data_IF_250200921388
#
_entry.id   IF_250200921388
#
_cell.length_a   1.000
_cell.length_b   1.000
_cell.length_c   1.000
_cell.angle_alpha   90.00
_cell.angle_beta   90.00
_cell.angle_gamma   90.00
#
_symmetry.space_group_name_H-M   'P 1'
#
loop_
_entity.id
_entity.type
_entity.pdbx_description
1 polymer ?
#
# COMPACT_ATOMS: atom_id res chain seq x y z
N UNK A 1 -11.00 47.86 -11.41
CA UNK A 1 -10.87 46.57 -10.98
C UNK A 1 -9.62 45.81 -11.55
N UNK A 2 -8.35 45.95 -11.34
CA UNK A 2 -7.24 45.43 -11.75
C UNK A 2 -6.98 44.08 -11.83
N UNK A 3 -6.89 43.16 -12.63
CA UNK A 3 -6.80 41.96 -12.58
C UNK A 3 -5.01 41.51 -12.53
N UNK A 4 -4.87 41.33 -11.53
CA UNK A 4 -3.82 40.93 -10.60
C UNK A 4 -3.73 39.48 -11.69
N UNK A 5 -2.48 39.74 -13.15
CA UNK A 5 -1.84 38.67 -13.53
C UNK A 5 -1.30 37.92 -12.26
N UNK A 6 -1.81 36.73 -11.97
CA UNK A 6 -0.85 35.75 -11.04
C UNK A 6 0.39 35.20 -11.93
N UNK A 7 1.82 35.93 -12.20
CA UNK A 7 2.81 35.22 -13.23
C UNK A 7 2.66 34.06 -12.21
N UNK A 8 2.60 33.27 -13.09
CA UNK A 8 2.53 31.41 -12.45
C UNK A 8 3.59 31.76 -11.36
N UNK A 9 3.44 31.24 -10.51
CA UNK A 9 4.19 30.45 -9.39
C UNK A 9 4.56 29.56 -10.29
N UNK A 10 5.92 28.91 -10.48
CA UNK A 10 6.09 27.80 -11.20
C UNK A 10 5.47 26.71 -10.62
N UNK A 11 4.63 25.82 -11.02
CA UNK A 11 4.23 24.76 -10.47
C UNK A 11 5.49 24.08 -9.39
N UNK A 12 4.91 24.04 -8.61
CA UNK A 12 5.85 23.11 -7.67
C UNK A 12 6.24 21.68 -8.61
N UNK A 13 7.38 21.24 -9.33
CA UNK A 13 8.07 20.35 -9.48
C UNK A 13 7.46 19.36 -8.54
N UNK A 14 7.29 18.69 -7.03
CA UNK A 14 7.20 18.56 -5.84
C UNK A 14 6.09 17.45 -6.14
N UNK A 15 4.93 17.69 -7.21
CA UNK A 15 3.78 16.87 -7.44
C UNK A 15 3.78 15.86 -8.31
N UNK A 16 4.98 15.44 -8.98
CA UNK A 16 5.35 14.57 -9.65
C UNK A 16 5.77 13.23 -9.67
N UNK A 17 5.28 12.69 -8.50
CA UNK A 17 6.13 11.28 -8.24
C UNK A 17 5.30 10.34 -10.26
N UNK A 18 4.78 11.06 -10.42
CA UNK A 18 4.14 10.46 -11.49
C UNK A 18 3.40 11.45 -12.80
N UNK A 19 4.08 10.89 -14.23
CA UNK A 19 3.67 11.65 -15.37
C UNK A 19 1.77 11.49 -16.02
N UNK A 20 1.57 12.02 -16.00
CA UNK A 20 0.27 11.92 -16.75
C UNK A 20 0.05 11.64 -18.04
N UNK A 21 -1.13 10.54 -18.22
CA UNK A 21 -1.51 10.70 -19.98
C UNK A 21 -2.95 12.06 -20.39
N UNK A 22 -2.49 12.59 -21.07
CA UNK A 22 -3.76 13.80 -21.45
C UNK A 22 -4.70 13.74 -21.69
N UNK A 23 -5.37 12.39 -22.17
CA UNK A 23 -6.07 11.67 -22.43
C UNK A 23 -7.69 12.82 -21.34
N UNK A 24 -8.75 12.74 -22.33
CA UNK A 24 -10.22 13.08 -21.75
C UNK A 24 -10.76 11.94 -21.07
N UNK A 25 -10.47 10.80 -20.56
CA UNK A 25 -11.58 9.86 -20.28
C UNK A 25 -13.05 10.48 -19.67
N UNK A 26 -14.08 9.87 -20.18
CA UNK A 26 -15.22 9.66 -20.28
C UNK A 26 -15.73 8.69 -19.28
N UNK A 27 -16.36 9.25 -18.26
CA UNK A 27 -17.23 8.75 -17.35
C UNK A 27 -17.84 7.68 -17.84
N UNK A 28 -18.72 6.12 -17.58
CA UNK A 28 -19.20 5.08 -17.94
C UNK A 28 -18.94 4.37 -19.31
N UNK A 29 -17.63 5.56 -19.67
CA UNK A 29 -17.30 4.88 -20.94
C UNK A 29 -16.55 3.45 -21.12
N UNK A 30 -16.50 2.56 -22.27
CA UNK A 30 -15.23 1.83 -21.75
C UNK A 30 -13.74 2.34 -22.70
N UNK A 31 -13.87 3.43 -22.68
CA UNK A 31 -12.79 4.33 -23.42
C UNK A 31 -11.25 3.91 -22.75
N UNK A 32 -10.26 3.49 -23.28
CA UNK A 32 -9.13 3.68 -22.77
C UNK A 32 -8.56 4.64 -23.96
N UNK A 33 -8.68 5.70 -23.29
CA UNK A 33 -7.61 7.01 -24.21
C UNK A 33 -6.20 7.07 -24.39
N UNK A 34 -6.00 6.13 -23.95
CA UNK A 34 -4.05 6.24 -23.97
C UNK A 34 -3.38 6.13 -24.77
N UNK A 35 -2.98 7.30 -25.59
CA UNK A 35 -2.10 7.69 -26.74
C UNK A 35 -0.79 6.95 -26.75
N UNK A 36 -0.01 6.67 -25.40
CA UNK A 36 1.16 5.79 -25.39
C UNK A 36 0.66 4.63 -24.93
N UNK A 37 1.74 3.18 -25.51
CA UNK A 37 1.27 2.09 -25.16
C UNK A 37 1.60 1.73 -23.97
N UNK A 38 0.85 0.85 -22.99
CA UNK A 38 1.56 0.82 -21.71
C UNK A 38 2.51 -0.65 -21.47
N UNK A 39 3.32 -0.41 -20.83
CA UNK A 39 4.53 -1.33 -20.40
C UNK A 39 3.89 -2.50 -19.45
N UNK A 40 2.89 -1.78 -18.61
CA UNK A 40 2.29 -2.28 -17.64
C UNK A 40 1.09 -2.48 -17.71
N UNK A 41 -0.18 -3.48 -17.25
CA UNK A 41 -1.48 -3.10 -17.61
C UNK A 41 -2.14 -4.24 -16.30
N UNK A 42 -3.02 -3.91 -15.66
CA UNK A 42 -3.20 -4.46 -14.42
C UNK A 42 -5.25 -4.13 -15.10
N UNK A 43 -5.64 -5.04 -14.87
CA UNK A 43 -7.34 -5.18 -14.41
C UNK A 43 -7.67 -5.37 -13.17
N UNK A 44 -8.88 -4.45 -12.40
CA UNK A 44 -9.41 -4.91 -11.14
C UNK A 44 -10.75 -5.24 -11.27
N UNK A 45 -11.64 -5.68 -11.04
CA UNK A 45 -13.16 -5.89 -11.05
C UNK A 45 -13.46 -6.26 -9.90
N UNK A 46 -14.40 -5.30 -9.85
CA UNK A 46 -14.99 -5.59 -8.27
C UNK A 46 -15.56 -7.04 -8.20
N UNK A 47 -15.56 -7.51 -6.70
CA UNK A 47 -16.39 -9.01 -6.33
C UNK A 47 -16.86 -8.32 -4.92
N UNK A 48 -18.07 -9.64 -4.99
CA UNK A 48 -18.18 -9.60 -3.10
C UNK A 48 -18.50 -11.29 -2.86
N UNK A 49 -17.93 -11.19 -1.74
CA UNK A 49 -18.31 -13.10 -1.29
C UNK A 49 -18.17 -13.06 -0.02
N UNK A 50 -18.81 -14.24 0.61
CA UNK A 50 -18.50 -15.02 2.41
C UNK A 50 -16.51 -15.36 1.75
N UNK A 51 -16.10 -14.51 2.61
CA UNK A 51 -14.73 -14.92 3.28
C UNK A 51 -14.45 -15.63 4.23
N UNK A 52 -13.94 -16.91 4.46
CA UNK A 52 -13.59 -17.17 5.56
C UNK A 52 -11.99 -17.51 5.71
N UNK A 53 -11.75 -16.59 7.41
CA UNK A 53 -10.46 -16.30 7.64
C UNK A 53 -9.59 -17.02 8.65
N UNK A 54 -8.16 -17.16 8.86
CA UNK A 54 -7.80 -18.38 9.72
C UNK A 54 -8.19 -18.73 10.63
N UNK A 55 -9.27 -17.89 11.33
CA UNK A 55 -9.66 -18.10 12.75
C UNK A 55 -10.98 -18.75 12.61
N UNK A 56 -11.05 -18.98 11.23
CA UNK A 56 -12.57 -19.57 11.21
C UNK A 56 -13.68 -18.32 11.23
N UNK A 57 -13.55 -16.99 11.47
CA UNK A 57 -14.57 -15.79 11.09
C UNK A 57 -14.84 -15.60 10.10
N UNK A 58 -16.19 -16.20 9.31
CA UNK A 58 -16.47 -15.81 8.16
C UNK A 58 -17.63 -14.06 7.83
N UNK A 59 -17.04 -13.72 7.08
CA UNK A 59 -18.14 -12.13 6.52
C UNK A 59 -17.86 -12.11 5.78
N UNK A 60 -19.03 -11.31 4.83
CA UNK A 60 -18.98 -10.67 3.38
C UNK A 60 -17.71 -9.53 2.88
N UNK A 61 -17.04 -10.07 2.26
CA UNK A 61 -15.95 -9.29 1.69
C UNK A 61 -16.17 -8.54 0.11
N UNK A 62 -16.28 -7.26 0.14
CA UNK A 62 -15.54 -6.59 -0.99
C UNK A 62 -14.88 -6.06 -1.44
N UNK A 63 -14.26 -6.86 -3.15
CA UNK A 63 -12.92 -6.21 -3.24
C UNK A 63 -12.32 -6.43 -4.64
N UNK A 64 -11.38 -6.44 -4.93
CA UNK A 64 -10.96 -6.69 -6.68
C UNK A 64 -10.11 -7.73 -6.58
N UNK A 65 -10.60 -8.21 -7.98
CA UNK A 65 -9.87 -9.73 -8.76
C UNK A 65 -9.25 -8.87 -9.82
N UNK A 66 -8.67 -9.91 -10.51
CA UNK A 66 -7.61 -9.44 -11.50
C UNK A 66 -7.95 -10.09 -12.83
N UNK A 67 -8.62 -11.25 -12.82
CA UNK A 67 -9.53 -12.34 -13.56
C UNK A 67 -8.66 -13.31 -14.10
N UNK A 68 -7.32 -13.24 -13.32
CA UNK A 68 -6.13 -14.07 -13.30
C UNK A 68 -5.94 -15.39 -11.54
N UNK A 69 -5.77 -14.31 -10.91
CA UNK A 69 -5.17 -15.18 -9.29
C UNK A 69 -6.31 -15.61 -8.83
N UNK A 70 -7.54 -15.38 -9.13
CA UNK A 70 -8.86 -15.83 -8.51
C UNK A 70 -9.39 -14.35 -7.72
N UNK A 71 -10.09 -15.04 -6.83
CA UNK A 71 -10.50 -13.59 -5.56
C UNK A 71 -9.75 -14.16 -4.48
N UNK A 72 -8.62 -13.16 -4.49
CA UNK A 72 -7.80 -13.24 -3.17
C UNK A 72 -8.23 -12.23 -2.25
N UNK A 73 -7.68 -11.98 -0.78
CA UNK A 73 -7.79 -11.24 -0.18
C UNK A 73 -6.22 -10.74 0.66
N UNK A 74 -5.86 -9.82 0.91
CA UNK A 74 -6.07 -8.68 -0.12
C UNK A 74 -5.86 -8.69 -0.86
N UNK A 75 -6.85 -7.34 -2.13
CA UNK A 75 -6.41 -7.59 -3.42
C UNK A 75 -5.24 -8.00 -4.46
N UNK A 76 -5.18 -8.50 -5.36
CA UNK A 76 -3.93 -8.32 -6.35
C UNK A 76 -3.02 -7.46 -5.93
N UNK A 77 -1.86 -7.40 -5.71
CA UNK A 77 -0.85 -6.45 -6.35
C UNK A 77 -0.42 -5.82 -7.11
N UNK A 78 -0.05 -4.24 -7.40
CA UNK A 78 0.06 -4.31 -8.92
C UNK A 78 1.73 -3.61 -8.36
N UNK A 79 2.26 -3.96 -9.38
CA UNK A 79 3.98 -3.65 -9.43
C UNK A 79 4.22 -3.47 -10.59
N UNK A 80 5.23 -2.03 -10.77
CA UNK A 80 5.48 -1.49 -11.58
C UNK A 80 6.61 -0.69 -11.26
N UNK A 81 7.46 -0.57 -12.38
CA UNK A 81 8.62 0.03 -12.01
C UNK A 81 8.51 1.63 -12.57
N UNK A 82 9.56 2.54 -11.70
CA UNK A 82 9.57 3.93 -12.40
C UNK A 82 10.31 3.78 -14.08
N UNK A 83 9.44 4.53 -14.56
CA UNK A 83 9.35 5.13 -15.56
C UNK A 83 8.81 4.08 -17.16
N UNK A 84 7.84 3.28 -16.18
CA UNK A 84 7.04 2.82 -17.27
C UNK A 84 5.86 3.13 -17.39
N UNK A 85 4.92 3.13 -18.56
CA UNK A 85 3.42 3.42 -18.26
C UNK A 85 2.91 2.38 -17.92
N UNK A 86 2.25 2.50 -17.16
CA UNK A 86 1.19 1.49 -16.30
C UNK A 86 -0.45 2.51 -16.11
N UNK A 87 -1.03 1.15 -16.74
CA UNK A 87 -2.31 1.28 -17.17
C UNK A 87 -3.66 0.32 -15.86
N UNK A 88 -4.34 0.52 -15.20
CA UNK A 88 -5.29 0.16 -14.51
C UNK A 88 -6.44 0.10 -14.71
N UNK A 89 -7.59 -1.15 -15.16
CA UNK A 89 -9.08 -0.79 -15.66
C UNK A 89 -9.60 -1.20 -14.71
N UNK A 90 -10.57 -0.55 -13.85
CA UNK A 90 -11.58 -0.68 -13.27
C UNK A 90 -12.81 -1.63 -14.09
N UNK A 91 -13.34 -2.47 -14.13
CA UNK A 91 -14.46 -2.80 -14.31
C UNK A 91 -15.41 -3.26 -12.82
N UNK A 92 -16.08 -2.47 -12.48
CA UNK A 92 -17.09 -2.28 -11.47
C UNK A 92 -18.51 -3.30 -12.15
N UNK A 93 -18.64 -3.97 -11.28
CA UNK A 93 -19.83 -5.14 -12.44
C UNK A 93 -20.97 -4.44 -11.49
N UNK A 94 -21.11 -4.06 -10.33
CA UNK A 94 -22.35 -3.05 -9.70
C UNK A 94 -21.96 -2.04 -9.20
N UNK A 95 -23.08 -1.15 -9.04
CA UNK A 95 -22.70 0.29 -8.51
C UNK A 95 -21.61 1.05 -8.79
N UNK A 96 -20.86 2.08 -8.29
CA UNK A 96 -20.14 3.02 -8.45
C UNK A 96 -18.64 2.49 -7.91
N UNK A 97 -17.54 2.35 -8.65
CA UNK A 97 -16.15 2.16 -7.37
C UNK A 97 -15.63 3.55 -7.85
N UNK A 98 -14.06 3.33 -7.90
CA UNK A 98 -12.96 4.18 -7.98
C UNK A 98 -11.97 3.12 -7.91
N UNK A 99 -10.75 3.58 -8.18
CA UNK A 99 -9.15 3.07 -7.82
C UNK A 99 -8.47 4.44 -7.25
N UNK A 100 -8.46 4.72 -6.05
CA UNK A 100 -7.35 5.67 -5.45
C UNK A 100 -5.94 4.93 -5.71
N UNK A 101 -4.61 6.08 -6.05
CA UNK A 101 -3.56 5.27 -5.76
C UNK A 101 -2.77 5.60 -5.04
N UNK A 102 -3.11 5.26 -3.68
CA UNK A 102 -2.95 6.50 -2.29
C UNK A 102 -1.57 6.89 -1.86
N UNK A 103 -0.96 7.95 -1.62
CA UNK A 103 0.53 8.19 -1.53
C UNK A 103 1.12 8.72 -2.99
N UNK A 104 0.33 8.25 -4.12
CA UNK A 104 0.53 8.98 -5.44
C UNK A 104 -0.05 9.99 -6.04
N UNK A 105 0.23 11.03 -6.52
CA UNK A 105 -0.41 12.39 -6.38
C UNK A 105 -0.54 12.39 -8.25
N UNK A 106 -1.71 12.14 -8.70
CA UNK A 106 -2.03 11.75 -10.15
C UNK A 106 -2.71 13.28 -10.10
N UNK A 107 -3.07 13.17 -11.81
CA UNK A 107 -3.92 14.27 -11.92
C UNK A 107 -5.08 13.99 -11.07
N UNK A 108 -6.35 15.07 -11.28
CA UNK A 108 -7.88 14.44 -10.29
C UNK A 108 -8.36 13.47 -11.24
N UNK A 109 -8.21 13.40 -12.74
CA UNK A 109 -8.93 12.23 -13.68
C UNK A 109 -8.59 11.11 -13.25
N UNK A 110 -6.96 10.63 -12.51
CA UNK A 110 -6.63 9.34 -12.52
C UNK A 110 -6.66 9.13 -11.23
N UNK A 111 -6.90 10.52 -10.21
CA UNK A 111 -6.65 10.26 -8.67
C UNK A 111 -7.64 9.31 -8.18
N UNK A 112 -8.73 8.93 -9.02
CA UNK A 112 -10.01 7.78 -7.95
C UNK A 112 -10.76 8.11 -6.66
N UNK A 113 -10.40 10.10 -6.62
CA UNK A 113 -11.44 10.16 -5.87
C UNK A 113 -12.95 11.25 -6.51
N UNK A 114 -13.81 10.61 -5.75
CA UNK A 114 -14.93 10.96 -6.43
C UNK A 114 -15.20 12.41 -6.44
N UNK A 115 -14.84 13.41 -5.54
CA UNK A 115 -15.12 14.46 -4.89
C UNK A 115 -14.15 15.43 -5.88
N UNK A 116 -13.48 15.14 -6.21
CA UNK A 116 -12.03 15.59 -7.62
C UNK A 116 -12.16 15.72 -8.49
N UNK A 117 -12.94 14.03 -8.72
CA UNK A 117 -12.75 13.43 -10.12
C UNK A 117 -14.18 12.71 -10.70
N UNK A 118 -14.25 11.63 -10.58
CA UNK A 118 -15.23 11.01 -10.92
C UNK A 118 -15.44 9.31 -10.50
N UNK A 119 -16.53 9.14 -9.78
CA UNK A 119 -17.21 7.47 -9.91
C UNK A 119 -17.43 6.79 -11.25
N UNK A 120 -16.90 6.12 -11.29
CA UNK A 120 -16.68 4.75 -11.94
C UNK A 120 -18.14 4.08 -11.77
N UNK A 121 -18.83 4.02 -13.12
CA UNK A 121 -20.25 3.06 -13.30
C UNK A 121 -19.75 2.17 -13.94
N UNK A 122 -18.87 2.17 -15.37
CA UNK A 122 -18.90 1.53 -16.46
C UNK A 122 -17.87 0.89 -16.60
N UNK A 123 -16.53 1.15 -17.36
CA UNK A 123 -15.27 0.82 -17.44
C UNK A 123 -14.27 2.17 -17.27
N UNK A 124 -13.44 2.21 -16.83
CA UNK A 124 -11.95 3.33 -16.77
C UNK A 124 -10.76 2.86 -16.70
N UNK A 125 -9.97 3.31 -17.24
CA UNK A 125 -8.25 2.99 -17.34
C UNK A 125 -7.89 3.99 -16.92
N UNK A 126 -7.19 3.93 -15.00
CA UNK A 126 -6.75 4.65 -14.76
C UNK A 126 -5.02 4.55 -15.01
N UNK A 127 -4.27 5.72 -15.25
CA UNK A 127 -3.30 5.88 -16.52
C UNK A 127 -2.12 6.78 -15.74
N UNK A 128 -0.89 6.19 -15.24
CA UNK A 128 0.29 7.20 -14.63
C UNK A 128 1.73 6.15 -15.24
N UNK A 129 2.69 7.02 -14.76
CA UNK A 129 3.84 6.52 -15.26
C UNK A 129 4.83 6.91 -13.95
N UNK A 130 5.45 6.44 -13.00
CA UNK A 130 6.09 6.51 -11.76
C UNK A 130 7.47 7.54 -12.72
N UNK A 131 7.80 8.64 -11.95
CA UNK A 131 9.03 9.22 -12.09
C UNK A 131 10.22 8.35 -11.71
N UNK A 132 11.05 8.34 -12.52
CA UNK A 132 12.70 7.68 -12.07
C UNK A 132 13.47 9.13 -11.70
N UNK A 133 13.67 8.38 -9.99
CA UNK A 133 14.68 9.32 -9.25
C UNK A 133 15.88 9.71 -10.45
N UNK A 134 16.77 11.03 -9.81
CA UNK A 134 17.79 11.26 -10.62
C UNK A 134 18.48 12.58 -9.69
N UNK A 135 19.69 12.65 -9.73
CA UNK A 135 20.49 13.36 -8.89
C UNK A 135 19.87 14.92 -8.79
N UNK A 136 19.77 15.24 -7.72
CA UNK A 136 19.41 16.59 -7.61
C UNK A 136 17.30 16.86 -7.35
N UNK A 137 17.09 15.76 -8.20
CA UNK A 137 15.34 15.79 -7.57
C UNK A 137 15.17 15.45 -6.21
N UNK A 138 14.68 16.75 -5.74
CA UNK A 138 14.47 16.55 -4.52
C UNK A 138 13.20 15.01 -3.86
N UNK A 139 12.15 14.84 -4.61
CA UNK A 139 11.97 13.21 -4.32
C UNK A 139 12.39 12.76 -4.70
N UNK A 140 13.34 12.21 -5.39
CA UNK A 140 14.08 11.00 -5.56
C UNK A 140 13.64 9.59 -6.24
N UNK A 141 12.56 9.87 -6.87
CA UNK A 141 11.58 9.18 -7.76
C UNK A 141 10.98 8.66 -6.92
N UNK A 142 10.09 7.94 -7.37
CA UNK A 142 8.55 7.48 -7.09
C UNK A 142 8.91 5.77 -6.43
N UNK A 143 9.95 5.37 -6.24
CA UNK A 143 9.74 4.14 -5.75
C UNK A 143 9.57 3.41 -4.09
N UNK A 144 8.53 2.89 -3.96
CA UNK A 144 8.47 2.69 -2.66
C UNK A 144 7.04 1.24 -2.28
N UNK A 145 6.72 1.69 -1.26
CA UNK A 145 5.43 0.91 -0.81
C UNK A 145 3.94 1.59 -0.88
N UNK A 146 3.34 1.33 -1.37
CA UNK A 146 1.92 2.65 -1.96
C UNK A 146 0.98 1.13 -1.27
N UNK A 147 -0.51 2.05 -1.50
CA UNK A 147 -1.35 1.17 -1.64
C UNK A 147 -2.59 1.99 -2.99
N UNK A 148 -3.52 1.07 -3.51
CA UNK A 148 -4.52 1.29 -4.20
C UNK A 148 -5.95 0.95 -2.82
N UNK A 149 -6.99 1.88 -3.25
CA UNK A 149 -7.80 1.14 -2.76
C UNK A 149 -9.68 2.05 -3.40
N UNK A 150 -10.70 1.57 -3.33
CA UNK A 150 -11.72 2.09 -3.35
C UNK A 150 -12.21 3.65 -2.82
N UNK A 151 -12.71 4.89 -3.05
CA UNK A 151 -12.50 5.95 -2.92
C UNK A 151 -14.03 6.58 -3.06
N UNK A 152 -15.19 5.42 -2.84
CA UNK A 152 -16.59 5.67 -3.01
C UNK A 152 -16.94 5.15 -1.60
N UNK A 153 -17.79 6.29 -1.00
CA UNK A 153 -18.09 5.71 0.72
C UNK A 153 -16.66 4.92 1.20
N UNK A 154 -15.28 5.36 1.44
CA UNK A 154 -13.83 5.38 1.67
C UNK A 154 -13.95 4.31 2.94
N UNK A 155 -14.64 4.82 3.86
CA UNK A 155 -14.81 4.91 5.13
C UNK A 155 -14.97 3.08 5.55
N UNK A 156 -16.65 2.53 4.24
CA UNK A 156 -17.15 1.36 4.31
C UNK A 156 -16.42 0.70 3.26
N UNK A 157 -16.13 1.07 2.33
CA UNK A 157 -15.05 0.41 1.34
C UNK A 157 -13.82 -0.19 1.57
N UNK A 158 -13.03 0.21 2.29
CA UNK A 158 -11.86 0.17 2.74
C UNK A 158 -12.19 -1.08 4.10
N UNK A 159 -12.98 -0.36 4.89
CA UNK A 159 -13.40 -1.78 5.78
C UNK A 159 -13.81 -3.23 4.91
N UNK A 160 -14.58 -3.16 4.16
CA UNK A 160 -15.24 -3.86 3.81
C UNK A 160 -13.74 -4.46 2.45
N UNK A 161 -12.68 -4.37 2.37
CA UNK A 161 -11.65 -5.07 2.06
C UNK A 161 -11.66 -4.83 0.47
N UNK A 162 -11.98 -3.75 -0.11
CA UNK A 162 -11.69 -2.92 -1.37
C UNK A 162 -10.80 -2.19 -1.47
N UNK A 163 -9.28 -3.02 -1.19
CA UNK A 163 -7.84 -2.36 -1.27
C UNK A 163 -6.82 -3.24 -1.78
N UNK A 164 -5.60 -3.09 -2.31
CA UNK A 164 -4.36 -3.86 -2.31
C UNK A 164 -3.28 -3.28 -2.65
N UNK A 165 -2.50 -3.97 -2.52
CA UNK A 165 -0.73 -3.27 -1.91
C UNK A 165 -0.08 -3.05 -3.30
N UNK A 166 0.20 -1.88 -4.18
CA UNK A 166 1.04 -0.85 -4.79
C UNK A 166 2.25 -0.88 -4.40
N UNK A 167 3.68 -1.40 -5.34
CA UNK A 167 4.69 -1.23 -4.96
C UNK A 167 5.64 -0.51 -6.58
N UNK A 168 6.21 0.32 -6.10
CA UNK A 168 6.82 0.87 -7.74
C UNK A 168 8.06 0.75 -7.14
N UNK A 169 8.54 -0.19 -8.18
CA UNK A 169 10.78 -0.66 -8.15
C UNK A 169 11.41 0.54 -8.87
N UNK A 170 12.39 0.96 -8.22
CA UNK A 170 13.45 2.02 -8.62
C UNK A 170 13.51 1.72 -10.54
N UNK A 171 13.98 2.85 -11.10
CA UNK A 171 14.37 1.62 -12.55
C UNK A 171 15.18 1.09 -12.68
N UNK A 172 16.04 0.75 -11.95
CA UNK A 172 17.32 -0.07 -12.18
C UNK A 172 16.67 -1.68 -11.74
N UNK A 173 15.43 -1.53 -10.94
CA UNK A 173 14.82 -2.94 -10.73
C UNK A 173 15.10 -3.44 -9.41
N UNK A 174 14.35 -4.28 -9.27
CA UNK A 174 14.04 -4.85 -7.74
C UNK A 174 15.54 -5.84 -7.22
N UNK A 175 15.86 -5.30 -5.67
CA UNK A 175 17.08 -5.40 -5.14
C UNK A 175 17.84 -4.12 -4.96
N UNK A 176 16.82 -2.78 -4.83
CA UNK A 176 17.27 -1.66 -4.73
C UNK A 176 15.75 -1.30 -4.38
N UNK A 177 16.05 -0.22 -3.55
CA UNK A 177 15.08 0.07 -2.55
C UNK A 177 14.28 1.59 -3.26
N UNK A 178 15.39 2.30 -3.89
CA UNK A 178 14.57 3.26 -4.04
C UNK A 178 15.79 3.94 -4.68
N UNK A 179 16.06 5.16 -5.36
CA UNK A 179 17.29 5.48 -6.76
C UNK A 179 18.36 5.46 -6.38
N UNK A 180 18.71 5.72 -5.41
CA UNK A 180 20.28 6.07 -4.88
C UNK A 180 20.98 5.24 -3.35
N UNK A 181 19.84 3.72 -3.17
CA UNK A 181 19.84 3.41 -2.00
C UNK A 181 21.18 3.21 -1.75
N UNK A 182 22.19 2.56 -0.85
CA UNK A 182 23.71 2.71 -0.69
C UNK A 182 23.47 1.18 -0.11
N UNK A 183 22.25 0.23 0.10
CA UNK A 183 22.53 -0.84 0.82
C UNK A 183 21.59 -2.03 -0.01
N UNK A 184 20.30 -1.52 -0.88
CA UNK A 184 19.62 -2.48 -1.04
C UNK A 184 18.91 -3.75 0.13
N UNK A 185 18.33 -4.88 -0.74
CA UNK A 185 17.75 -5.62 0.22
C UNK A 185 17.60 -6.77 -0.60
N UNK A 186 18.06 -8.21 -0.29
CA UNK A 186 17.43 -9.67 -0.85
C UNK A 186 16.06 -9.81 -1.73
N UNK A 187 15.60 -9.92 -2.59
CA UNK A 187 14.81 -10.40 -3.36
C UNK A 187 14.23 -11.15 -2.76
N UNK A 188 14.29 -12.18 -1.98
CA UNK A 188 14.67 -13.80 -1.67
C UNK A 188 13.26 -13.23 -0.35
N UNK A 189 14.33 -12.17 0.23
CA UNK A 189 13.57 -12.03 1.86
C UNK A 189 12.86 -10.65 2.00
N UNK A 190 12.16 -10.44 0.89
CA UNK A 190 11.13 -9.30 0.18
C UNK A 190 9.47 -9.82 1.02
N UNK A 191 9.05 -8.74 2.27
CA UNK A 191 7.51 -9.85 2.82
C UNK A 191 7.06 -8.26 2.71
N UNK A 192 5.70 -8.23 2.41
CA UNK A 192 4.29 -7.25 2.44
C UNK A 192 3.89 -7.95 4.07
N UNK A 193 3.79 -6.93 4.81
CA UNK A 193 2.69 -7.15 6.05
C UNK A 193 1.41 -5.97 6.30
N UNK A 194 0.69 -6.34 5.81
CA UNK A 194 -0.90 -5.67 6.13
C UNK A 194 -1.47 -5.92 7.27
N UNK A 195 -1.13 -4.63 7.86
CA UNK A 195 -2.21 -5.07 9.26
C UNK A 195 -3.91 -4.50 8.94
N UNK A 196 -4.40 -5.29 9.19
CA UNK A 196 -5.73 -5.50 9.17
C UNK A 196 -6.70 -5.34 9.90
N UNK A 197 -7.86 -5.23 10.70
CA UNK A 197 -8.99 -5.51 11.83
C UNK A 197 -10.49 -5.45 11.01
N UNK A 198 -11.40 -5.67 11.84
CA UNK A 198 -12.66 -6.63 11.25
C UNK A 198 -13.71 -5.56 12.28
N UNK A 199 -14.71 -4.78 11.95
CA UNK A 199 -15.59 -4.84 12.84
C UNK A 199 -17.29 -5.28 11.86
N UNK A 200 -17.32 -6.35 12.51
CA UNK A 200 -18.26 -7.39 12.02
C UNK A 200 -19.53 -6.70 11.54
N UNK A 201 -19.92 -5.46 12.54
CA UNK A 201 -21.65 -4.84 12.61
C UNK A 201 -21.07 -4.00 11.20
N UNK A 202 -19.59 -3.87 10.57
CA UNK A 202 -19.73 -2.86 9.77
C UNK A 202 -19.99 -3.58 8.39
N UNK A 203 -19.10 -5.15 7.73
CA UNK A 203 -19.73 -5.98 7.25
C UNK A 203 -21.31 -6.05 6.95
N UNK A 204 -21.89 -5.79 7.80
CA UNK A 204 -23.69 -6.02 7.40
C UNK A 204 -23.81 -5.03 6.77
N UNK A 205 -23.33 -4.09 6.36
CA UNK A 205 -24.44 -2.41 5.95
C UNK A 205 -23.92 -2.93 4.24
N UNK A 206 -24.85 -2.41 3.70
CA UNK A 206 -25.20 -1.62 2.23
C UNK A 206 -24.09 -1.01 1.79
N UNK A 207 -23.47 -0.77 0.59
CA UNK A 207 -22.97 -0.77 -0.40
C UNK A 207 -23.20 1.36 -0.09
N UNK A 208 -24.10 1.49 0.07
CA UNK A 208 -24.60 3.01 0.34
C UNK A 208 -25.15 3.66 1.35
N UNK A 209 -24.81 2.59 2.58
CA UNK A 209 -24.68 3.13 4.46
C UNK A 209 -24.14 4.48 4.08
N UNK A 210 -24.94 5.19 4.70
CA UNK A 210 -24.20 6.62 5.16
C UNK A 210 -24.27 7.94 4.45
N UNK A 211 -24.43 7.22 3.12
CA UNK A 211 -24.02 8.43 1.58
C UNK A 211 -25.27 9.18 1.61
N UNK A 212 -26.66 8.85 2.03
CA UNK A 212 -27.82 9.76 2.54
C UNK A 212 -28.02 10.51 3.55
N UNK A 213 -26.64 10.52 4.68
CA UNK A 213 -26.07 11.82 5.74
C UNK A 213 -27.18 10.98 6.85
N UNK A 214 -27.40 9.76 6.73
CA UNK A 214 -28.07 8.67 7.82
C UNK A 214 -27.11 8.17 8.80
N UNK A 215 -27.16 8.18 10.11
CA UNK A 215 -26.15 7.47 11.17
C UNK A 215 -26.45 5.98 11.28
N UNK A 216 -25.38 5.49 10.13
CA UNK A 216 -25.73 3.86 10.55
C UNK A 216 -24.55 3.62 11.42
N UNK A 217 -23.47 4.37 12.19
CA UNK A 217 -22.74 3.82 12.87
C UNK A 217 -21.31 3.50 12.62
N UNK A 218 -20.98 4.44 11.02
CA UNK A 218 -19.96 4.70 10.73
C UNK A 218 -19.02 5.51 11.09
N UNK A 219 -19.31 6.16 12.20
CA UNK A 219 -18.55 6.72 13.17
C UNK A 219 -17.85 6.02 14.44
N UNK A 220 -18.35 5.25 15.05
CA UNK A 220 -18.16 3.95 16.01
C UNK A 220 -17.70 2.96 14.83
N UNK A 221 -16.12 2.90 15.00
CA UNK A 221 -15.63 1.35 14.74
C UNK A 221 -14.88 0.60 15.68
N UNK A 222 -15.53 -0.56 15.84
CA UNK A 222 -15.42 -0.51 17.02
C UNK A 222 -14.20 -2.80 16.35
N UNK A 223 -13.36 -2.44 16.45
CA UNK A 223 -12.99 -3.99 15.63
C UNK A 223 -12.72 -4.94 16.41
N UNK A 224 -13.27 -6.49 16.15
CA UNK A 224 -13.01 -8.02 17.31
C UNK A 224 -12.01 -8.71 16.60
N UNK A 225 -11.87 -8.20 14.99
CA UNK A 225 -10.92 -8.98 14.59
C UNK A 225 -9.73 -8.49 14.17
N UNK A 226 -8.84 -9.01 14.44
CA UNK A 226 -7.30 -8.36 13.81
C UNK A 226 -6.80 -9.28 13.11
N UNK A 227 -5.84 -8.68 11.82
CA UNK A 227 -4.84 -9.88 10.97
C UNK A 227 -3.85 -9.03 10.45
N UNK A 228 -2.88 -10.33 10.67
CA UNK A 228 -1.35 -9.81 9.70
C UNK A 228 -2.33 -10.46 8.00
N UNK A 229 -1.92 -9.95 6.81
CA UNK A 229 -2.06 -9.83 5.81
C UNK A 229 -1.04 -9.52 5.13
N UNK A 230 -0.88 -10.43 3.39
CA UNK A 230 0.53 -10.42 2.83
C UNK A 230 1.10 -11.22 2.47
N UNK A 231 2.70 -11.04 2.98
CA UNK A 231 3.35 -12.46 2.64
C UNK A 231 4.39 -12.39 2.04
N UNK A 232 5.18 -13.18 1.22
CA UNK A 232 6.51 -13.07 0.43
C UNK A 232 6.40 -12.86 -0.43
N UNK A 233 6.61 -11.86 -1.10
CA UNK A 233 6.68 -11.59 -2.57
C UNK A 233 7.76 -11.62 -3.50
N UNK A 234 8.24 -12.79 -3.15
CA UNK A 234 8.94 -13.64 -4.41
C UNK A 234 8.40 -14.86 -4.54
N UNK A 235 7.49 -15.63 -4.06
CA UNK A 235 6.33 -16.44 -3.59
C UNK A 235 5.53 -16.49 -4.68
N UNK A 236 4.93 -17.21 -5.15
CA UNK A 236 3.98 -17.32 -6.49
C UNK A 236 2.93 -17.33 -5.51
N UNK A 237 2.21 -16.68 -6.35
CA UNK A 237 0.40 -16.28 -4.94
C UNK A 237 -0.11 -17.91 -4.70
N UNK A 238 -0.83 -17.21 -3.33
CA UNK A 238 -1.75 -18.71 -2.85
C UNK A 238 -3.17 -18.65 -3.99
N UNK A 239 -3.49 -20.16 -3.83
CA UNK A 239 -4.51 -20.41 -5.22
C UNK A 239 -5.85 -19.40 -4.88
N UNK A 240 -6.42 -19.54 -5.65
CA UNK A 240 -7.93 -19.04 -5.88
C UNK A 240 -8.87 -18.71 -4.40
N UNK A 241 -9.39 -17.67 -4.62
CA UNK A 241 -10.24 -17.49 -3.14
C UNK A 241 -9.85 -17.80 -1.73
N UNK A 242 -8.59 -17.02 -1.39
CA UNK A 242 -7.73 -17.22 -0.35
C UNK A 242 -7.66 -16.41 0.59
N UNK A 243 -8.12 -16.07 1.76
CA UNK A 243 -7.10 -14.80 2.24
C UNK A 243 -5.44 -14.95 2.63
N UNK A 244 -5.08 -14.30 2.19
CA UNK A 244 -3.52 -13.88 2.31
C UNK A 244 -2.90 -13.51 3.55
N UNK A 245 -2.40 -14.67 4.13
CA UNK A 245 -2.12 -14.39 6.07
C UNK A 245 -0.51 -14.03 5.14
N UNK A 246 0.01 -13.64 6.57
CA UNK A 246 1.83 -13.26 6.25
C UNK A 246 2.32 -14.29 6.50
N UNK A 247 2.03 -15.14 6.45
CA UNK A 247 3.56 -17.27 6.62
C UNK A 247 4.58 -16.17 7.24
N UNK A 248 6.05 -16.47 7.03
CA UNK A 248 6.72 -16.46 7.99
C UNK A 248 7.72 -15.39 7.02
N UNK A 249 8.04 -14.14 7.64
CA UNK A 249 8.86 -12.89 7.35
C UNK A 249 9.76 -13.35 7.17
N UNK A 250 10.95 -13.45 6.35
CA UNK A 250 12.25 -14.13 5.95
C UNK A 250 13.28 -12.38 6.28
N UNK A 251 14.19 -13.30 6.87
CA UNK A 251 15.21 -12.41 6.73
C UNK A 251 16.96 -12.93 6.58
N UNK A 252 17.43 -11.61 6.42
CA UNK A 252 18.96 -12.48 5.93
C UNK A 252 19.67 -12.48 7.56
N UNK A 253 21.25 -13.27 7.37
CA UNK A 253 21.56 -13.27 8.41
C UNK A 253 22.39 -11.96 8.66
N UNK A 254 23.25 -11.78 10.19
CA UNK A 254 23.65 -10.74 10.24
C UNK A 254 24.86 -10.47 9.65
N UNK A 255 25.65 -9.28 9.09
CA UNK A 255 26.34 -9.13 8.10
C UNK A 255 26.19 -9.57 6.71
N UNK A 256 24.86 -9.85 6.16
CA UNK A 256 24.97 -10.22 4.60
C UNK A 256 25.05 -8.79 4.17
N UNK A 257 25.39 -9.04 3.12
CA UNK A 257 25.57 -7.87 1.97
C UNK A 257 23.96 -7.20 1.38
N UNK A 258 22.83 -7.99 1.45
CA UNK A 258 21.55 -7.49 0.88
C UNK A 258 20.56 -8.16 2.79
N UNK A 259 20.04 -7.27 3.54
CA UNK A 259 18.82 -7.05 4.16
C UNK A 259 17.94 -7.94 3.63
N UNK A 260 17.00 -8.57 4.83
CA UNK A 260 15.81 -8.66 4.08
C UNK A 260 14.81 -7.31 4.53
N UNK A 261 13.70 -7.50 3.49
CA UNK A 261 13.04 -5.91 3.44
C UNK A 261 11.71 -6.46 3.86
N UNK A 262 10.77 -5.69 5.17
CA UNK A 262 9.63 -5.99 5.35
C UNK A 262 8.97 -4.36 4.88
N UNK A 263 7.74 -4.77 4.24
CA UNK A 263 7.03 -3.64 3.55
C UNK A 263 5.78 -3.75 4.55
N UNK A 264 5.49 -2.73 5.62
CA UNK A 264 4.12 -2.54 6.24
C UNK A 264 3.41 -1.84 5.85
N UNK A 265 2.27 -1.99 5.92
CA UNK A 265 1.07 -1.51 5.21
C UNK A 265 -0.32 -1.31 6.68
N UNK A 266 -0.61 0.00 6.83
CA UNK A 266 -1.64 -0.31 7.49
C UNK A 266 -2.95 0.45 7.09
N UNK A 267 -3.71 -0.82 6.99
CA UNK A 267 -5.05 -0.42 5.75
C UNK A 267 -6.17 -1.26 6.62
N UNK A 268 -6.33 -0.06 8.01
CA UNK A 268 -7.22 -0.54 9.06
C UNK A 268 -7.33 1.15 9.62
N UNK A 269 -8.44 1.14 10.49
CA UNK A 269 -8.35 2.94 11.51
C UNK A 269 -7.82 3.42 12.55
N UNK A 270 -7.27 2.17 12.98
CA UNK A 270 -6.70 2.15 13.65
C UNK A 270 -5.56 2.64 13.88
N UNK A 271 -4.48 3.47 14.68
CA UNK A 271 -2.60 3.47 15.08
C UNK A 271 -2.47 1.71 15.26
N UNK A 272 -1.67 1.65 14.68
CA UNK A 272 -0.55 0.33 15.24
C UNK A 272 0.70 0.79 15.73
N UNK A 273 0.95 0.18 16.17
CA UNK A 273 2.86 -0.50 16.95
C UNK A 273 3.00 -1.15 16.18
N UNK A 274 4.41 -1.82 15.97
CA UNK A 274 5.10 -2.65 15.13
C UNK A 274 5.98 -2.73 16.56
N UNK A 275 6.37 -3.71 17.35
CA UNK A 275 7.31 -4.07 17.47
C UNK A 275 8.43 -5.30 17.39
N UNK A 276 9.50 -5.29 17.06
CA UNK A 276 10.38 -6.02 16.93
C UNK A 276 10.95 -6.94 18.47
N UNK A 277 10.62 -8.28 18.15
CA UNK A 277 11.12 -9.23 19.11
C UNK A 277 12.40 -9.91 19.26
N UNK A 278 12.67 -10.61 20.06
CA UNK A 278 13.97 -11.20 20.24
C UNK A 278 15.53 -11.05 19.96
N UNK A 279 15.27 -9.31 20.34
CA UNK A 279 16.77 -8.48 19.64
C UNK A 279 17.06 -8.37 17.89
N UNK A 280 15.98 -8.65 17.11
CA UNK A 280 15.50 -8.24 16.13
C UNK A 280 15.34 -6.57 16.28
N UNK A 281 15.90 -5.85 15.44
CA UNK A 281 15.78 -4.48 14.93
C UNK A 281 15.15 -4.68 13.54
N UNK A 282 14.35 -3.49 13.55
CA UNK A 282 13.62 -2.77 12.33
C UNK A 282 14.75 -1.62 11.70
N UNK A 283 15.41 -1.42 10.88
CA UNK A 283 15.83 -0.30 10.13
C UNK A 283 15.26 0.51 9.20
N UNK A 284 14.26 1.44 9.81
CA UNK A 284 13.33 2.28 8.94
C UNK A 284 14.41 3.28 8.11
N UNK A 285 14.17 3.05 6.56
CA UNK A 285 14.47 4.23 5.56
C UNK A 285 13.77 4.63 4.85
N UNK A 286 12.04 4.12 4.96
CA UNK A 286 11.39 4.83 4.00
C UNK A 286 10.07 5.26 4.67
N UNK A 287 9.26 5.82 4.43
CA UNK A 287 7.48 6.28 4.74
C UNK A 287 7.03 6.73 3.73
N UNK A 288 5.77 6.60 3.75
CA UNK A 288 4.78 6.77 2.80
C UNK A 288 5.53 6.84 1.44
N UNK A 289 6.33 5.52 0.99
CA UNK A 289 6.71 5.62 -0.21
C UNK A 289 7.80 6.12 -0.43
N UNK A 290 8.39 7.46 0.53
CA UNK A 290 9.14 8.45 0.23
C UNK A 290 10.68 8.10 1.00
N UNK A 291 12.10 7.71 0.48
CA UNK A 291 12.89 7.18 1.38
C UNK A 291 13.20 8.51 2.55
N UNK A 292 14.00 8.32 3.75
CA UNK A 292 14.47 9.59 4.61
C UNK A 292 15.30 9.88 4.08
N UNK A 293 15.40 11.28 4.35
CA UNK A 293 16.37 12.15 3.44
C UNK A 293 16.82 13.52 4.59
N UNK A 294 18.13 13.44 4.52
CA UNK A 294 18.75 14.76 5.09
C UNK A 294 18.65 16.14 4.46
N UNK A 295 17.55 16.23 4.93
CA UNK A 295 17.15 18.11 4.72
C UNK A 295 17.64 19.24 5.31
N UNK A 296 18.69 18.71 6.70
CA UNK A 296 19.39 19.73 7.10
C UNK A 296 20.26 20.51 5.94
N UNK A 297 20.75 22.01 6.39
CA UNK A 297 21.68 22.61 5.49
C UNK A 297 23.02 22.31 5.29
N UNK A 298 23.43 21.65 4.48
CA UNK A 298 24.77 20.60 3.70
C UNK A 298 24.83 19.33 3.83
N UNK A 299 23.03 18.30 4.21
CA UNK A 299 22.83 17.62 4.24
C UNK A 299 23.13 16.58 2.97
N UNK A 300 22.68 17.89 1.81
CA UNK A 300 22.60 17.21 0.32
C UNK A 300 21.43 16.21 -0.06
N UNK A 301 20.30 16.31 0.59
CA UNK A 301 19.34 15.08 0.90
C UNK A 301 19.90 13.56 0.84
N UNK A 302 20.98 13.36 1.06
CA UNK A 302 21.84 11.98 1.60
C UNK A 302 20.57 10.83 2.10
N UNK A 303 20.37 9.83 1.70
CA UNK A 303 19.37 8.36 2.17
C UNK A 303 19.87 8.55 4.03
N UNK A 304 18.77 8.77 4.61
CA UNK A 304 19.11 8.58 6.63
C UNK A 304 17.99 7.36 6.30
N UNK A 305 18.53 6.57 8.09
CA UNK A 305 17.86 5.52 8.12
C UNK A 305 17.38 5.35 10.02
N UNK A 306 16.93 4.87 10.37
CA UNK A 306 16.44 4.94 11.98
C UNK A 306 16.56 3.38 12.40
N UNK A 307 17.53 3.03 13.13
CA UNK A 307 17.34 1.87 13.68
C UNK A 307 16.23 1.73 15.05
N UNK A 308 15.48 0.90 15.02
CA UNK A 308 14.24 0.95 16.00
C UNK A 308 14.09 -0.37 16.52
N UNK A 309 13.31 -0.46 17.67
CA UNK A 309 12.77 -2.14 18.39
C UNK A 309 11.09 -1.28 18.29
N UNK A 310 10.54 -0.35 18.05
CA UNK A 310 9.31 -0.01 18.17
C UNK A 310 9.13 0.86 17.04
N UNK A 311 8.23 0.46 16.48
CA UNK A 311 7.42 1.82 15.31
C UNK A 311 5.91 1.65 15.48
N UNK A 312 5.46 3.09 16.34
CA UNK A 312 4.01 3.39 15.98
C UNK A 312 3.67 4.10 14.75
N UNK A 313 2.13 3.71 14.13
CA UNK A 313 2.48 4.25 12.79
C UNK A 313 0.64 4.64 12.12
N UNK A 314 -0.20 5.60 11.91
CA UNK A 314 -1.41 5.94 11.73
C UNK A 314 -2.00 5.33 10.73
N UNK A 315 -3.84 5.30 10.59
CA UNK A 315 -4.26 4.81 9.41
C UNK A 315 -3.44 4.98 8.37
N UNK A 316 -3.79 4.35 7.07
CA UNK A 316 -2.75 4.36 5.89
C UNK A 316 -1.66 4.90 5.66
N UNK A 317 -0.49 4.56 6.73
CA UNK A 317 0.72 5.03 6.61
C UNK A 317 1.23 3.15 6.20
N UNK A 318 2.38 3.71 5.50
CA UNK A 318 3.70 2.50 4.98
C UNK A 318 4.91 2.64 5.47
N UNK A 319 5.47 2.36 5.73
CA UNK A 319 6.79 1.91 5.92
C UNK A 319 7.68 0.76 5.15
N UNK A 320 9.01 1.29 4.60
CA UNK A 320 10.08 0.17 4.40
C UNK A 320 11.25 -0.11 5.25
N UNK A 321 11.03 -0.98 5.86
CA UNK A 321 12.27 -1.39 7.08
C UNK A 321 12.87 -2.37 6.41
N UNK A 322 14.35 -2.54 6.59
CA UNK A 322 15.03 -3.14 6.70
C UNK A 322 15.65 -4.14 8.01
N UNK A 323 15.49 -5.65 7.89
CA UNK A 323 15.43 -6.27 8.77
C UNK A 323 16.95 -6.60 9.69
N UNK A 324 17.08 -6.54 10.67
CA UNK A 324 18.35 -6.46 11.23
C UNK A 324 18.32 -7.39 12.49
N UNK A 325 18.53 -8.73 12.44
CA UNK A 325 19.02 -9.67 13.12
C UNK A 325 19.91 -9.46 14.20
N UNK A 326 20.13 -9.81 15.56
CA UNK A 326 21.67 -9.91 16.41
C UNK A 326 22.82 -10.36 15.78
N UNK A 327 23.32 -9.86 16.35
CA UNK A 327 24.81 -10.41 16.13
C UNK A 327 25.17 -11.76 16.42
N UNK A 328 25.25 -13.07 15.90
CA UNK A 328 25.38 -14.50 15.99
C UNK A 328 24.39 -15.27 15.53
N UNK A 329 23.20 -14.53 14.97
CA UNK A 329 21.67 -15.30 14.48
C UNK A 329 22.18 -15.88 13.01
N UNK A 330 21.62 -17.38 12.87
CA UNK A 330 22.36 -17.84 11.89
C UNK A 330 21.13 -18.51 11.07
N UNK A 331 21.34 -19.09 9.75
CA UNK A 331 19.89 -19.84 9.26
C UNK A 331 19.16 -20.61 10.40
N UNK A 332 17.62 -20.37 10.04
CA UNK A 332 16.72 -21.33 10.59
C UNK A 332 16.52 -20.71 12.15
N UNK A 333 17.54 -19.51 12.81
CA UNK A 333 17.01 -18.63 13.63
C UNK A 333 15.50 -18.00 13.66
N UNK A 334 14.52 -18.01 14.87
CA UNK A 334 13.33 -17.02 14.60
C UNK A 334 13.17 -16.45 15.52
N UNK A 335 12.55 -14.87 15.12
CA UNK A 335 12.16 -13.66 15.59
C UNK A 335 11.11 -13.28 15.77
N UNK A 336 10.63 -12.71 16.14
CA UNK A 336 9.10 -11.80 16.33
C UNK A 336 8.49 -10.63 15.40
N UNK A 337 7.09 -10.64 14.98
CA UNK A 337 7.16 -8.96 14.92
C UNK A 337 5.53 -8.93 15.36
N UNK A 338 5.80 -8.06 16.02
CA UNK A 338 4.30 -7.89 16.92
C UNK A 338 3.45 -6.96 16.31
N UNK A 339 2.25 -7.02 15.87
CA UNK A 339 1.16 -5.40 15.31
C UNK A 339 0.37 -5.66 16.72
N UNK A 340 0.41 -4.42 17.40
CA UNK A 340 -0.88 -3.88 18.74
C UNK A 340 -1.56 -3.18 17.51
N UNK A 341 -2.84 -2.93 17.30
CA UNK A 341 -4.01 -1.92 17.01
C UNK A 341 -4.00 -1.41 18.40
N UNK A 342 -4.35 -0.17 18.42
CA UNK A 342 -4.13 0.73 19.90
C UNK A 342 -5.36 1.74 19.31
N UNK A 343 -6.15 1.65 21.02
CA UNK A 343 -7.66 2.40 20.56
C UNK A 343 -7.23 4.01 20.52
N UNK A 344 -7.57 5.02 19.36
CA UNK A 344 -7.20 6.33 19.24
C UNK A 344 -6.52 7.12 19.95
N UNK A 345 -7.76 7.50 21.26
CA UNK A 345 -7.36 8.45 22.25
C UNK A 345 -6.70 7.81 23.52
N UNK A 346 -6.74 6.50 24.09
CA UNK A 346 -6.18 5.66 25.16
C UNK A 346 -4.52 5.25 25.15
N UNK A 347 -4.51 4.89 24.02
CA UNK A 347 -3.70 3.91 23.54
C UNK A 347 -3.59 2.59 23.53
N UNK A 348 -4.77 2.43 23.84
CA UNK A 348 -5.08 0.96 24.94
C UNK A 348 -4.60 0.15 23.96
N UNK A 349 -4.23 -1.23 24.08
CA UNK A 349 -4.08 -2.23 22.93
C UNK A 349 -5.70 -2.92 22.78
N UNK A 350 -5.86 -3.39 21.62
CA UNK A 350 -7.13 -4.05 21.37
C UNK A 350 -7.08 -5.00 20.85
N UNK A 351 -6.02 -4.82 20.12
CA UNK A 351 -6.10 -6.33 19.78
C UNK A 351 -3.93 -6.64 19.46
N UNK A 352 -3.71 -7.94 19.31
CA UNK A 352 -1.85 -8.42 18.98
C UNK A 352 -2.35 -9.41 18.42
N UNK A 353 -1.10 -9.25 16.73
CA UNK A 353 -1.13 -10.54 16.17
C UNK A 353 0.59 -10.74 15.97
N UNK A 354 1.41 -11.47 16.39
CA UNK A 354 2.78 -11.70 16.10
C UNK A 354 2.78 -12.43 14.57
N UNK A 355 4.05 -12.02 14.03
CA UNK A 355 4.62 -12.73 12.46
C UNK A 355 5.44 -13.42 13.28
N UNK A 356 5.91 -14.60 12.63
CA UNK A 356 7.43 -15.57 12.89
C UNK A 356 8.71 -14.64 11.95
N UNK A 357 9.24 -14.28 12.11
CA UNK A 357 10.75 -14.23 11.33
C UNK A 357 11.63 -15.40 11.32
N UNK A 358 12.02 -15.97 10.18
CA UNK A 358 12.47 -17.12 9.61
C UNK A 358 14.23 -16.38 9.03
N UNK A 359 15.38 -16.89 10.06
CA UNK A 359 16.58 -16.51 8.93
C UNK A 359 17.07 -17.37 7.62
N UNK A 360 16.98 -16.79 6.32
CA UNK A 360 17.16 -17.69 5.39
C UNK A 360 18.63 -17.73 4.95
N UNK A 361 19.38 -18.35 4.76
CA UNK A 361 20.63 -19.39 4.19
C UNK A 361 20.84 -18.43 2.94
#
# INVERSE_FOLDING_TARGET
MSHHSTAGCPEPELHTQVEFATSQPQQGSPVTEFRRQPARTFLRKFYNQRQRFPDGFETEIWSFEDGTSGRVFPAPAIRAREGEIVHVTLQPAKRSHTIHLHGMEPDPRNDGVGHTSFEVTGQYTYQFKPQPGAPGDPNRGAAGTYFYHCHVNTVLHVQMGMFGPMIIDPAVGRGTAFFDDPVGYDTRAETLLVAYSVDPRWHAFSHAAGLAGEDVGLNRFEPTRFYLLGGNLDVPGLGPSAVKTVGDILATPPGAARPGLLRVNNANYHPTRLTFLGGLKGEVFAHDGRPLRDTTPGGQGRPLSALTDVLAFGAAERYDIRLRPPAGARPGDTFGVRIDWLQWVTGKVLGSRTARVVIIA
#
